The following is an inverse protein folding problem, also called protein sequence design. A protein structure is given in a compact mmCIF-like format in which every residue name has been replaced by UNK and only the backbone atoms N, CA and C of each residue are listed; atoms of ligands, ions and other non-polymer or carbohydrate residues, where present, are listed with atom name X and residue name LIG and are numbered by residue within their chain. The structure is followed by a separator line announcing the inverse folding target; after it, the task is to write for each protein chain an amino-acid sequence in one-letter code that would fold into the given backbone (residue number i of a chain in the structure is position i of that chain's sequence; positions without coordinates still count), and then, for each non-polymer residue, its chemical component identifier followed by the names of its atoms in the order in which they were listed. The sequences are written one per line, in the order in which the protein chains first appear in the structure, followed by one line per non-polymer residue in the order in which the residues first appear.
data_IF_862897026553
#
_entry.id   IF_862897026553
#
_cell.length_a   1.000
_cell.length_b   1.000
_cell.length_c   1.000
_cell.angle_alpha   90.00
_cell.angle_beta   90.00
_cell.angle_gamma   90.00
#
_symmetry.space_group_name_H-M   'P 1'
#
loop_
_entity.id
_entity.type
_entity.pdbx_description
1 polymer ?
#
# COMPACT_ATOMS: atom_id res chain seq x y z
N UNK A 1 -1.96 1.77 17.43
CA UNK A 1 -1.92 1.16 18.45
C UNK A 1 -0.87 0.21 18.43
N UNK A 2 0.07 0.34 19.24
CA UNK A 2 1.11 -0.70 19.38
C UNK A 2 1.31 -1.63 20.56
N UNK A 3 1.17 -2.88 20.27
CA UNK A 3 1.02 -4.33 21.54
C UNK A 3 2.57 -4.05 22.42
N UNK A 4 1.97 -3.96 23.47
CA UNK A 4 2.88 -4.29 24.14
C UNK A 4 2.88 -5.58 25.56
N UNK A 5 3.24 -5.70 26.33
CA UNK A 5 3.22 -7.12 27.13
C UNK A 5 2.03 -6.69 28.00
N UNK A 6 1.73 -5.27 28.33
CA UNK A 6 0.54 -5.10 29.04
C UNK A 6 -1.11 -4.78 28.65
N UNK A 7 -0.74 -5.06 27.21
CA UNK A 7 -1.78 -4.59 26.42
C UNK A 7 -1.62 -3.51 25.27
N UNK A 8 -2.22 -2.67 24.24
CA UNK A 8 -2.10 -1.73 23.52
C UNK A 8 -2.09 -0.43 24.20
N UNK A 9 -0.98 0.36 23.44
CA UNK A 9 -1.00 1.76 23.63
C UNK A 9 -1.31 2.40 22.08
N UNK A 10 -1.65 3.76 22.81
CA UNK A 10 -2.31 4.84 21.87
C UNK A 10 -0.83 5.80 21.71
N UNK A 11 -0.14 5.49 20.25
CA UNK A 11 1.14 6.02 19.95
C UNK A 11 0.74 7.24 19.15
N UNK A 12 -0.30 7.12 18.52
CA UNK A 12 -0.71 8.42 17.19
C UNK A 12 -0.24 9.84 17.70
N UNK A 13 -0.47 10.40 18.61
CA UNK A 13 -0.17 11.71 18.83
C UNK A 13 1.85 11.87 18.64
N UNK A 14 2.17 10.62 19.52
CA UNK A 14 3.79 10.70 19.07
C UNK A 14 4.35 10.27 17.72
N UNK A 15 3.30 9.83 16.83
CA UNK A 15 3.90 9.36 15.56
C UNK A 15 3.46 10.83 14.68
N UNK A 16 2.43 11.68 15.04
CA UNK A 16 2.21 12.84 14.15
C UNK A 16 0.95 12.52 13.33
N UNK A 17 0.49 11.22 13.89
CA UNK A 17 -0.82 11.16 13.12
C UNK A 17 -2.11 11.25 13.94
N UNK A 18 -2.13 11.88 15.01
CA UNK A 18 -3.34 12.06 15.94
C UNK A 18 -4.35 13.46 15.40
N UNK A 19 -4.68 13.57 13.97
CA UNK A 19 -5.02 14.30 13.53
C UNK A 19 -6.83 14.39 13.61
N UNK A 20 -7.17 15.92 14.62
CA UNK A 20 -8.35 16.09 15.31
C UNK A 20 -9.27 15.84 13.80
N UNK A 21 -9.90 14.78 13.17
CA UNK A 21 -11.00 15.20 12.18
C UNK A 21 -12.05 13.51 12.38
N UNK A 22 -12.97 13.90 11.32
CA UNK A 22 -13.95 12.57 10.78
C UNK A 22 -13.22 11.89 9.66
N UNK A 23 -12.88 10.30 9.38
CA UNK A 23 -12.50 9.67 8.83
C UNK A 23 -13.10 8.39 8.26
N UNK A 24 -12.97 8.01 7.14
CA UNK A 24 -13.88 6.97 6.86
C UNK A 24 -12.86 6.02 6.30
N UNK A 25 -11.89 6.15 5.77
CA UNK A 25 -10.85 5.15 5.50
C UNK A 25 -9.18 5.74 5.76
N UNK A 26 -8.42 4.58 5.24
CA UNK A 26 -6.98 5.23 5.25
C UNK A 26 -6.07 4.03 4.22
N UNK A 27 -5.43 4.34 3.45
CA UNK A 27 -5.00 3.50 2.33
C UNK A 27 -3.46 3.62 2.59
N UNK A 28 -2.76 2.34 2.59
CA UNK A 28 -0.95 2.47 3.02
C UNK A 28 -0.58 2.04 1.81
N UNK A 29 0.78 2.83 1.37
CA UNK A 29 1.68 2.38 0.61
C UNK A 29 2.94 3.14 0.73
N UNK A 30 4.00 2.89 -0.08
CA UNK A 30 5.06 3.02 -0.05
C UNK A 30 4.99 4.14 -1.55
N UNK A 31 4.51 5.50 -1.29
CA UNK A 31 4.48 6.12 -2.50
C UNK A 31 5.41 6.77 -3.23
N UNK A 32 6.70 7.10 -2.56
CA UNK A 32 7.95 7.67 -2.68
C UNK A 32 9.19 6.50 -2.95
N UNK A 33 8.98 5.05 -2.64
CA UNK A 33 9.67 4.12 -3.15
C UNK A 33 11.05 4.46 -2.07
N UNK A 34 10.86 5.04 -0.98
CA UNK A 34 12.29 5.05 -0.20
C UNK A 34 12.18 3.97 1.36
N UNK A 35 10.83 3.07 1.12
CA UNK A 35 11.26 1.43 1.47
C UNK A 35 10.37 1.50 2.58
N UNK A 36 9.89 2.54 3.18
CA UNK A 36 8.81 2.77 4.39
C UNK A 36 7.54 2.82 4.04
N UNK A 37 6.64 2.78 4.47
CA UNK A 37 5.21 2.82 4.33
C UNK A 37 4.52 4.09 4.72
N UNK A 38 4.13 4.65 3.64
CA UNK A 38 3.12 5.90 4.19
C UNK A 38 1.73 5.99 4.34
N UNK A 39 0.94 6.59 4.81
CA UNK A 39 -0.36 6.90 4.94
C UNK A 39 -1.31 8.04 4.63
N UNK A 40 -2.55 7.77 3.49
CA UNK A 40 -3.38 8.21 2.93
C UNK A 40 -4.25 7.81 4.19
N UNK A 41 -5.21 8.98 4.63
CA UNK A 41 -6.53 9.53 5.32
C UNK A 41 -7.45 10.52 4.56
N UNK A 42 -8.44 9.96 4.25
CA UNK A 42 -9.35 10.46 4.07
C UNK A 42 -10.47 10.97 5.01
N UNK A 43 -10.85 12.54 5.01
CA UNK A 43 -11.83 13.17 5.35
C UNK A 43 -12.65 13.10 5.07
N UNK A 44 -14.22 12.74 5.90
CA UNK A 44 -15.45 12.39 5.77
C UNK A 44 -16.44 13.87 5.78
N UNK A 45 -17.41 13.75 5.20
CA UNK A 45 -18.71 14.61 5.03
C UNK A 45 -19.49 14.58 6.56
N UNK A 46 -19.53 15.55 7.44
CA UNK A 46 -20.20 15.10 8.40
C UNK A 46 -20.49 16.45 9.12
N UNK A 47 -21.82 16.55 9.35
CA UNK A 47 -22.49 17.68 10.25
C UNK A 47 -22.17 19.12 9.69
N UNK A 48 -22.43 19.05 8.36
CA UNK A 48 -22.14 20.36 7.10
C UNK A 48 -21.49 20.24 7.04
N UNK A 49 -20.11 19.90 7.80
CA UNK A 49 -19.09 20.46 7.51
C UNK A 49 -17.72 19.21 6.33
N UNK A 50 -17.17 19.78 5.75
CA UNK A 50 -15.88 19.06 4.77
C UNK A 50 -14.38 18.76 5.81
N UNK A 51 -14.14 17.59 5.79
CA UNK A 51 -12.78 17.29 6.69
C UNK A 51 -11.87 17.03 5.62
N UNK A 52 -10.98 17.77 6.17
CA UNK A 52 -9.52 17.71 5.12
C UNK A 52 -8.85 16.32 5.10
N UNK A 53 -8.15 16.06 3.88
CA UNK A 53 -7.52 15.11 3.04
C UNK A 53 -6.28 14.90 4.04
N UNK A 54 -5.08 14.07 4.20
CA UNK A 54 -4.25 13.71 4.32
C UNK A 54 -3.55 12.93 4.00
N UNK A 55 -2.39 13.52 3.21
CA UNK A 55 -1.24 12.59 2.96
C UNK A 55 0.19 12.21 3.96
N UNK A 56 0.51 11.58 4.60
CA UNK A 56 1.55 11.28 5.57
C UNK A 56 2.21 10.75 5.35
N UNK A 57 3.40 11.44 4.75
CA UNK A 57 4.94 10.87 4.59
C UNK A 57 5.59 10.18 5.84
N UNK A 58 6.14 8.54 5.71
CA UNK A 58 7.04 8.37 6.74
C UNK A 58 8.23 8.80 6.79
N UNK A 59 8.40 9.36 7.78
CA UNK A 59 10.14 9.56 8.44
C UNK A 59 10.91 9.27 9.39
N UNK A 60 11.84 8.56 8.88
CA UNK A 60 13.02 7.30 9.75
C UNK A 60 11.78 5.75 10.37
N UNK A 61 12.51 5.75 11.94
CA UNK A 61 11.21 4.64 12.07
C UNK A 61 9.99 4.90 12.58
N UNK A 62 9.72 6.24 12.88
CA UNK A 62 8.16 5.68 13.62
C UNK A 62 7.68 7.28 13.41
N UNK A 63 7.91 8.35 12.68
CA UNK A 63 7.29 9.54 12.65
C UNK A 63 7.06 10.02 10.98
N UNK A 64 5.75 10.43 11.11
CA UNK A 64 4.74 10.78 10.05
C UNK A 64 4.99 12.18 9.75
N UNK A 65 4.83 13.08 8.23
CA UNK A 65 4.95 14.50 8.41
C UNK A 65 3.92 14.57 7.26
N UNK A 66 3.53 15.36 7.33
CA UNK A 66 2.07 16.04 6.54
C UNK A 66 2.99 16.52 5.22
N UNK A 67 2.25 15.71 3.96
CA UNK A 67 2.83 16.14 2.94
C UNK A 67 1.67 16.12 1.93
N UNK A 68 0.57 16.45 2.64
CA UNK A 68 -0.49 16.82 1.21
C UNK A 68 -0.79 17.63 0.23
N UNK A 69 -0.47 17.87 -0.74
CA UNK A 69 -0.15 18.55 -1.83
C UNK A 69 -1.56 19.51 -1.91
N UNK A 70 -1.46 20.45 -2.83
CA UNK A 70 -2.87 21.15 -2.63
C UNK A 70 -3.63 20.59 -3.91
N UNK A 71 -3.67 19.43 -4.76
CA UNK A 71 -4.47 18.71 -5.59
C UNK A 71 -5.28 17.96 -4.58
N UNK A 72 -4.79 17.41 -3.44
CA UNK A 72 -5.55 16.99 -2.67
C UNK A 72 -6.19 17.81 -1.77
N UNK A 73 -5.90 18.70 -0.90
CA UNK A 73 -6.53 20.08 -0.23
C UNK A 73 -7.98 21.00 -0.70
N UNK A 74 -7.90 20.60 -2.22
CA UNK A 74 -8.65 21.43 -2.85
C UNK A 74 -10.06 20.48 -3.20
N UNK A 75 -9.49 19.29 -2.62
CA UNK A 75 -10.77 18.23 -3.37
C UNK A 75 -11.85 17.56 -1.68
N UNK A 76 -12.82 18.44 -1.40
CA UNK A 76 -13.52 18.07 -0.18
C UNK A 76 -13.97 16.96 -0.34
N UNK A 77 -13.58 15.83 0.62
CA UNK A 77 -14.77 14.97 1.31
C UNK A 77 -14.43 14.12 0.47
N UNK A 78 -13.66 13.30 0.28
CA UNK A 78 -13.55 11.59 -0.21
C UNK A 78 -14.22 10.52 0.73
N UNK A 79 -14.90 9.70 0.23
CA UNK A 79 -15.06 8.20 0.50
C UNK A 79 -14.24 6.86 0.94
N UNK A 80 -13.93 6.83 -0.36
CA UNK A 80 -12.80 5.65 -0.95
C UNK A 80 -11.79 5.99 -1.34
N UNK A 81 -10.39 5.09 -1.26
CA UNK A 81 -9.00 5.92 -1.59
C UNK A 81 -8.09 3.97 -1.98
N UNK A 82 -7.77 4.23 -3.03
CA UNK A 82 -7.24 3.32 -3.05
C UNK A 82 -6.08 3.45 -4.26
N UNK A 83 -4.63 2.90 -3.38
CA UNK A 83 -3.19 2.99 -4.46
C UNK A 83 -3.07 1.90 -5.62
N UNK A 84 -3.03 2.75 -7.10
CA UNK A 84 -2.79 1.83 -8.15
C UNK A 84 -1.31 2.60 -8.97
N UNK A 85 -0.93 1.05 -9.54
CA UNK A 85 -0.38 1.77 -10.49
C UNK A 85 -0.67 1.75 -11.72
N UNK A 86 -1.98 2.65 -12.50
CA UNK A 86 -2.63 2.85 -13.42
C UNK A 86 -2.11 2.89 -14.77
N UNK A 87 -1.40 3.39 -14.78
CA UNK A 87 -0.57 3.79 -16.02
C UNK A 87 0.84 2.87 -16.28
N UNK A 88 1.07 2.09 -15.51
CA UNK A 88 2.23 0.85 -15.78
C UNK A 88 3.72 1.29 -15.24
N UNK A 89 3.75 2.55 -14.98
CA UNK A 89 4.97 2.95 -15.03
C UNK A 89 5.66 2.73 -13.83
N UNK A 90 5.27 2.32 -13.08
CA UNK A 90 5.86 1.56 -11.56
C UNK A 90 6.02 2.54 -10.49
N UNK A 91 5.48 3.55 -10.30
CA UNK A 91 5.29 4.54 -9.56
C UNK A 91 3.58 3.90 -8.71
N UNK A 92 2.69 4.35 -7.87
CA UNK A 92 1.60 4.52 -7.46
C UNK A 92 0.91 5.48 -7.37
N UNK A 93 -0.27 5.76 -7.95
CA UNK A 93 -1.18 6.50 -8.10
C UNK A 93 -2.19 6.49 -6.88
N UNK A 94 -3.11 7.70 -7.08
CA UNK A 94 -4.04 7.55 -6.06
C UNK A 94 -5.49 7.65 -6.64
N UNK A 95 -6.33 6.73 -6.59
CA UNK A 95 -7.78 6.87 -6.93
C UNK A 95 -8.55 7.14 -5.79
N UNK A 96 -9.69 8.42 -5.50
CA UNK A 96 -10.13 8.61 -4.71
C UNK A 96 -11.77 8.28 -5.30
N UNK A 97 -12.76 7.93 -4.20
CA UNK A 97 -13.80 7.88 -4.51
C UNK A 97 -14.56 9.35 -3.59
N UNK A 98 -15.10 10.31 -4.68
CA UNK A 98 -15.89 11.31 -4.04
C UNK A 98 -17.00 11.52 -3.66
N UNK A 99 -17.53 11.85 -2.61
CA UNK A 99 -18.42 12.22 -1.65
C UNK A 99 -19.41 13.32 -1.82
N UNK A 100 -19.18 14.28 -3.05
CA UNK A 100 -19.78 15.03 -3.52
C UNK A 100 -20.80 15.01 -4.20
N UNK A 101 -22.00 15.89 -4.57
CA UNK A 101 -23.44 16.08 -5.19
C UNK A 101 -22.99 15.63 -6.61
N UNK A 102 -21.90 15.87 -7.03
CA UNK A 102 -21.72 15.77 -8.40
C UNK A 102 -21.10 14.79 -8.86
N UNK A 103 -20.71 13.91 -7.64
CA UNK A 103 -20.17 12.82 -8.73
C UNK A 103 -18.95 12.35 -8.64
N UNK A 104 -17.85 13.92 -8.41
CA UNK A 104 -16.52 13.67 -8.71
C UNK A 104 -15.87 12.63 -8.03
N UNK A 105 -15.00 11.87 -8.86
CA UNK A 105 -14.06 11.01 -8.34
C UNK A 105 -12.50 11.29 -9.01
N UNK A 106 -11.31 11.07 -8.14
CA UNK A 106 -10.37 11.84 -9.22
C UNK A 106 -9.16 10.57 -9.05
N UNK A 107 -8.46 10.47 -9.84
CA UNK A 107 -7.14 10.23 -10.14
C UNK A 107 -6.14 10.83 -10.24
N UNK A 108 -4.99 10.65 -9.05
CA UNK A 108 -4.28 11.84 -8.87
C UNK A 108 -3.13 10.83 -9.06
N UNK A 109 -2.11 11.05 -10.43
CA UNK A 109 -1.06 10.74 -11.36
C UNK A 109 -0.18 11.20 -10.32
N UNK A 110 0.87 10.19 -9.61
CA UNK A 110 2.06 10.33 -8.83
C UNK A 110 3.16 10.59 -10.28
N UNK A 111 3.71 11.64 -10.09
CA UNK A 111 4.68 12.24 -10.95
C UNK A 111 6.61 11.72 -10.45
N UNK A 112 7.07 10.36 -10.14
CA UNK A 112 7.86 10.25 -9.43
C UNK A 112 8.64 10.22 -10.79
N UNK A 113 10.17 10.34 -10.42
CA UNK A 113 11.37 10.43 -11.60
C UNK A 113 11.46 8.76 -11.72
N UNK A 114 11.64 8.52 -13.69
CA UNK A 114 11.23 7.24 -13.96
C UNK A 114 12.47 6.48 -13.07
N UNK A 115 13.32 6.65 -12.67
CA UNK A 115 15.06 6.16 -11.79
C UNK A 115 14.48 5.83 -10.50
N UNK A 116 13.68 6.38 -10.25
CA UNK A 116 12.71 6.13 -8.77
C UNK A 116 11.53 5.19 -9.13
N UNK A 117 10.90 5.51 -9.83
CA UNK A 117 9.33 4.70 -10.19
C UNK A 117 9.67 3.28 -10.66
N UNK A 118 10.54 2.72 -10.64
CA UNK A 118 11.43 1.77 -11.56
C UNK A 118 12.18 1.23 -10.56
N UNK A 119 12.18 1.21 -9.64
CA UNK A 119 12.90 0.74 -8.30
C UNK A 119 11.45 0.37 -7.46
N UNK A 120 10.67 -0.49 -8.02
CA UNK A 120 9.65 -1.16 -7.26
C UNK A 120 9.41 -2.73 -7.78
N UNK A 121 8.49 -3.18 -7.47
CA UNK A 121 7.99 -4.42 -7.38
C UNK A 121 6.63 -4.57 -7.50
N UNK A 122 5.74 -5.04 -8.43
CA UNK A 122 4.37 -5.41 -7.71
C UNK A 122 4.41 -7.33 -8.23
N UNK A 123 3.76 -7.61 -7.43
CA UNK A 123 3.20 -8.89 -6.76
C UNK A 123 2.28 -9.27 -6.89
N UNK A 124 1.35 -10.00 -7.96
CA UNK A 124 0.68 -10.57 -7.70
C UNK A 124 0.11 -12.28 -7.34
N UNK A 125 -0.12 -12.59 -6.32
CA UNK A 125 -0.32 -14.10 -6.02
C UNK A 125 -1.68 -14.53 -6.40
N UNK A 126 -1.42 -15.58 -7.04
CA UNK A 126 -2.60 -16.81 -7.95
C UNK A 126 -2.60 -17.56 -7.22
N UNK A 127 -3.74 -18.55 -7.61
CA UNK A 127 -3.85 -19.76 -6.88
C UNK A 127 -3.52 -20.93 -7.81
N UNK A 128 -3.32 -22.25 -7.76
CA UNK A 128 -3.14 -23.00 -8.64
C UNK A 128 -3.65 -23.03 -10.09
N UNK A 129 -5.19 -22.44 -10.27
CA UNK A 129 -5.57 -22.17 -11.36
C UNK A 129 -5.11 -20.76 -12.26
N UNK A 130 -4.28 -20.35 -11.34
CA UNK A 130 -4.06 -18.96 -11.99
C UNK A 130 -4.89 -17.77 -12.44
N UNK A 131 -5.92 -17.93 -10.89
CA UNK A 131 -6.49 -17.08 -10.71
C UNK A 131 -6.11 -15.99 -9.61
N UNK A 132 -6.25 -14.83 -9.62
CA UNK A 132 -6.60 -13.59 -8.72
C UNK A 132 -7.79 -13.81 -7.77
N UNK A 133 -7.56 -13.99 -6.92
CA UNK A 133 -6.03 -13.27 -5.54
C UNK A 133 -6.30 -14.39 -4.39
N UNK A 134 -5.36 -13.95 -3.56
CA UNK A 134 -5.11 -14.88 -2.26
C UNK A 134 -5.62 -13.97 -1.01
N UNK A 135 -6.71 -13.54 -0.54
CA UNK A 135 -6.43 -12.38 0.59
C UNK A 135 -5.99 -13.68 1.71
N UNK A 136 -5.65 -12.25 2.05
CA UNK A 136 -5.04 -12.62 3.57
C UNK A 136 -3.27 -13.45 3.46
N UNK A 137 -3.16 -13.61 2.52
CA UNK A 137 -1.57 -14.08 1.62
C UNK A 137 -0.71 -13.11 2.38
N UNK A 138 0.14 -13.25 2.78
CA UNK A 138 1.57 -12.26 2.78
C UNK A 138 2.91 -12.56 2.21
N UNK A 139 3.01 -11.50 1.39
CA UNK A 139 4.26 -11.12 0.58
C UNK A 139 5.40 -10.52 0.86
N UNK A 140 6.48 -10.84 1.30
CA UNK A 140 7.49 -10.81 2.20
C UNK A 140 9.27 -9.97 1.06
N UNK A 141 9.77 -9.48 1.06
CA UNK A 141 10.51 -9.16 -0.10
C UNK A 141 11.97 -8.84 1.00
N UNK A 142 12.84 -10.01 0.71
CA UNK A 142 14.56 -9.91 1.60
C UNK A 142 15.56 -8.97 0.30
N UNK A 143 16.46 -9.00 0.77
CA UNK A 143 17.67 -8.35 -0.10
C UNK A 143 18.24 -9.68 -0.25
N UNK A 144 18.22 -9.89 -1.71
CA UNK A 144 18.58 -11.37 -2.50
C UNK A 144 20.08 -12.05 -1.97
N UNK A 145 19.74 -13.53 -1.59
CA UNK A 145 20.64 -14.29 -0.51
C UNK A 145 21.00 -13.83 0.44
N UNK A 146 20.30 -13.10 1.04
CA UNK A 146 20.02 -12.47 2.65
C UNK A 146 19.30 -12.56 3.29
N UNK A 147 18.88 -12.56 4.95
CA UNK A 147 17.86 -12.57 5.73
C UNK A 147 17.25 -10.98 5.98
N UNK A 148 18.09 -9.98 5.21
CA UNK A 148 17.28 -8.29 5.39
C UNK A 148 16.17 -8.24 4.75
N UNK A 149 14.99 -8.32 5.71
CA UNK A 149 13.77 -8.20 5.05
C UNK A 149 13.88 -6.55 4.87
N UNK A 150 13.12 -6.42 3.74
CA UNK A 150 12.96 -5.11 2.89
C UNK A 150 11.53 -4.51 3.38
N UNK A 151 10.27 -5.75 3.62
CA UNK A 151 9.03 -5.16 3.56
C UNK A 151 8.26 -5.99 3.88
N UNK A 152 7.29 -6.04 4.18
CA UNK A 152 5.76 -7.19 3.87
C UNK A 152 4.77 -6.51 3.81
N UNK A 153 3.70 -7.12 2.82
CA UNK A 153 2.49 -6.50 2.37
C UNK A 153 1.56 -7.82 2.33
N UNK A 154 0.25 -7.59 2.79
CA UNK A 154 -1.01 -8.28 2.99
C UNK A 154 -1.68 -8.30 1.72
N UNK A 155 -1.96 -9.35 0.74
CA UNK A 155 -2.92 -9.37 -0.15
C UNK A 155 -3.99 -8.93 0.44
N UNK A 156 -4.65 -8.00 0.27
CA UNK A 156 -5.97 -7.30 0.85
C UNK A 156 -7.32 -7.61 -0.20
N UNK A 157 -8.48 -7.57 -0.07
CA UNK A 157 -9.51 -7.20 -1.10
C UNK A 157 -10.11 -6.15 -0.93
N UNK A 158 -9.55 -5.20 -0.34
CA UNK A 158 -10.16 -3.93 -0.24
C UNK A 158 -10.19 -3.30 1.31
N UNK A 159 -9.68 -2.25 1.62
CA UNK A 159 -9.59 -1.39 2.91
C UNK A 159 -10.23 0.03 2.57
N UNK A 160 -11.01 0.12 3.74
CA UNK A 160 -12.18 1.40 4.01
C UNK A 160 -13.71 0.90 3.26
N UNK A 161 -14.14 2.24 3.30
CA UNK A 161 -15.72 2.12 2.95
C UNK A 161 -15.46 2.46 1.61
N UNK A 162 -16.76 1.24 1.22
CA UNK A 162 -17.04 0.72 -0.11
C UNK A 162 -15.70 0.42 -0.88
N UNK A 163 -14.23 0.36 -0.52
CA UNK A 163 -13.38 -0.07 -1.21
C UNK A 163 -13.05 -1.73 -1.54
N UNK A 164 -13.14 -2.06 -2.94
CA UNK A 164 -12.79 -3.40 -3.14
C UNK A 164 -11.82 -3.56 -4.50
N UNK A 165 -10.59 -4.62 -4.03
CA UNK A 165 -9.70 -4.68 -4.93
C UNK A 165 -8.93 -6.10 -5.08
N UNK A 166 -8.45 -5.97 -5.92
CA UNK A 166 -7.81 -7.26 -6.45
C UNK A 166 -6.26 -7.01 -6.91
N UNK A 167 -5.99 -5.75 -6.75
CA UNK A 167 -4.76 -5.34 -6.80
C UNK A 167 -3.47 -5.71 -6.76
N UNK A 168 -2.27 -5.89 -6.61
CA UNK A 168 -1.36 -6.80 -6.40
C UNK A 168 -0.54 -6.20 -5.93
N UNK A 169 0.17 -6.57 -4.59
CA UNK A 169 0.92 -5.77 -3.62
C UNK A 169 1.94 -5.27 -4.52
N UNK A 170 2.31 -3.94 -3.71
CA UNK A 170 3.49 -2.94 -4.66
C UNK A 170 4.62 -3.20 -3.36
N UNK A 171 5.90 -2.93 -3.71
CA UNK A 171 6.87 -2.45 -2.59
C UNK A 171 7.31 -1.79 -3.38
N UNK A 172 8.08 -0.47 -3.15
CA UNK A 172 9.51 0.58 -3.04
C UNK A 172 10.87 -0.39 -2.93
N UNK A 173 11.99 -0.69 -3.85
CA UNK A 173 12.63 -1.33 -3.78
C UNK A 173 14.24 -0.24 -3.77
N UNK A 174 14.43 0.16 -2.74
CA UNK A 174 15.46 1.26 -3.08
C UNK A 174 16.60 0.76 -3.46
N UNK A 175 17.17 1.87 -4.57
CA UNK A 175 18.47 1.30 -4.96
C UNK A 175 17.96 0.20 -6.12
N UNK A 176 17.07 -0.33 -6.67
CA UNK A 176 16.67 -1.25 -7.84
C UNK A 176 17.18 -2.69 -7.20
N UNK A 177 17.58 -2.99 -6.21
CA UNK A 177 18.33 -4.30 -6.13
C UNK A 177 17.34 -5.52 -5.96
N UNK A 178 18.65 -6.85 -6.66
CA UNK A 178 17.72 -7.87 -6.36
C UNK A 178 17.42 -8.56 -5.20
N UNK A 179 15.74 -8.74 -5.45
CA UNK A 179 15.28 -9.40 -4.07
C UNK A 179 14.58 -10.95 -3.82
N UNK A 180 14.39 -11.43 -2.82
CA UNK A 180 13.75 -12.59 -2.66
C UNK A 180 12.66 -12.64 -2.30
N UNK A 181 11.74 -13.22 -2.66
CA UNK A 181 10.30 -13.12 -1.99
C UNK A 181 9.89 -14.56 -2.06
N UNK A 182 9.22 -13.74 -0.63
CA UNK A 182 8.56 -14.97 0.34
C UNK A 182 7.25 -14.88 -0.20
N UNK A 183 6.32 -15.68 -0.26
CA UNK A 183 4.73 -15.85 0.13
C UNK A 183 4.14 -16.79 0.82
N UNK A 184 3.34 -16.61 1.92
CA UNK A 184 2.88 -17.23 2.99
C UNK A 184 1.06 -17.14 2.89
N UNK A 185 1.17 -17.85 2.09
CA UNK A 185 -0.65 -18.64 1.73
C UNK A 185 -1.38 -19.06 3.15
N UNK A 186 -2.51 -18.47 3.92
CA UNK A 186 -2.73 -19.11 4.94
C UNK A 186 -4.41 -20.01 4.62
N UNK A 187 -4.44 -21.40 4.99
CA UNK A 187 -5.03 -22.15 4.28
C UNK A 187 -5.50 -23.67 5.30
N UNK A 188 -6.61 -24.11 6.39
CA UNK A 188 -6.78 -25.32 6.27
C UNK A 188 -6.07 -25.51 7.31
N UNK A 189 -5.97 -24.53 8.64
CA UNK A 189 -4.74 -24.79 9.53
C UNK A 189 -3.26 -24.36 9.46
N UNK A 190 -2.53 -24.81 8.09
CA UNK A 190 -1.63 -24.57 8.07
C UNK A 190 -1.15 -23.33 6.88
N UNK A 191 0.34 -23.63 6.82
CA UNK A 191 0.48 -22.49 6.12
C UNK A 191 1.42 -22.80 5.09
N UNK A 192 1.47 -22.52 3.62
CA UNK A 192 2.21 -22.67 2.40
C UNK A 192 2.80 -21.44 2.35
N UNK A 193 4.82 -22.00 2.13
CA UNK A 193 5.56 -20.78 1.50
C UNK A 193 6.15 -21.15 0.69
N UNK A 194 6.14 -20.18 -0.78
CA UNK A 194 6.31 -20.27 -1.92
C UNK A 194 7.38 -18.99 -1.80
N UNK A 195 8.84 -19.36 -2.34
CA UNK A 195 9.77 -18.61 -2.14
C UNK A 195 10.54 -18.73 -3.54
N UNK A 196 10.90 -17.12 -4.02
CA UNK A 196 11.40 -16.96 -5.60
C UNK A 196 12.81 -16.52 -5.15
N UNK A 197 13.84 -17.03 -5.36
CA UNK A 197 14.88 -16.05 -5.04
C UNK A 197 15.50 -15.20 -6.33
N UNK A 198 16.32 -14.44 -6.02
CA UNK A 198 17.18 -13.83 -7.37
C UNK A 198 16.29 -13.04 -8.31
N UNK A 199 15.23 -12.43 -7.79
CA UNK A 199 14.21 -11.26 -8.62
C UNK A 199 14.78 -9.91 -8.84
N UNK A 200 14.62 -9.36 -10.25
CA UNK A 200 15.30 -8.42 -11.06
C UNK A 200 13.87 -7.65 -10.80
N UNK A 201 13.79 -6.42 -9.77
CA UNK A 201 12.74 -5.51 -10.19
C UNK A 201 12.74 -5.06 -11.62
N UNK A 202 13.79 -4.85 -12.09
CA UNK A 202 13.64 -4.27 -13.43
C UNK A 202 13.06 -5.31 -14.99
N UNK A 203 13.04 -6.16 -14.38
CA UNK A 203 12.63 -7.34 -15.33
C UNK A 203 10.84 -7.45 -15.71
N UNK A 204 10.54 -6.36 -14.09
CA UNK A 204 9.02 -6.27 -14.03
C UNK A 204 8.75 -4.66 -14.14
N UNK A 205 8.82 -4.14 -14.99
CA UNK A 205 8.60 -2.65 -15.48
C UNK A 205 7.44 -2.87 -15.85
N UNK A 206 6.13 -2.08 -15.84
CA UNK A 206 4.93 -2.30 -16.62
C UNK A 206 4.05 -3.63 -16.15
N UNK A 207 4.59 -4.79 -15.08
CA UNK A 207 4.03 -5.74 -15.32
C UNK A 207 4.18 -6.27 -14.12
N UNK A 208 3.19 -7.24 -13.36
CA UNK A 208 3.34 -7.80 -12.00
C UNK A 208 3.95 -9.45 -12.40
N UNK A 209 4.98 -8.94 -11.12
CA UNK A 209 5.20 -11.05 -10.81
C UNK A 209 4.29 -11.66 -10.29
N UNK A 210 3.56 -12.30 -10.85
CA UNK A 210 2.43 -13.61 -11.25
C UNK A 210 3.10 -14.76 -10.34
N UNK A 211 2.88 -15.08 -9.20
CA UNK A 211 2.88 -16.36 -8.48
C UNK A 211 1.94 -17.18 -7.74
N UNK A 212 1.98 -18.52 -8.59
CA UNK A 212 1.06 -19.47 -8.44
C UNK A 212 1.54 -19.86 -7.06
N UNK A 213 0.16 -20.44 -6.52
CA UNK A 213 0.59 -21.11 -4.84
C UNK A 213 -0.14 -21.99 -4.91
N UNK A 214 -0.08 -23.67 -4.18
CA UNK A 214 -0.49 -24.39 -3.88
C UNK A 214 -1.30 -24.03 -2.50
N UNK A 215 -2.25 -24.71 -2.60
CA UNK A 215 -3.06 -25.21 -1.11
C UNK A 215 -2.75 -26.54 -1.12
N UNK A 216 -1.62 -26.84 -0.19
CA UNK A 216 -1.25 -28.39 0.22
C UNK A 216 -1.31 -28.38 1.82
#
# INVERSE_FOLDING_TARGET
LERTSQGWLNRAAELGVANPSRYDTCAWADFDHDGSVDLFVNGTVGGGGHYRDWLMRREGDINFIDVTPTEILERNASHGATWVDYDLDGDLDLALAGSAIDGTHALLENLLRPEFAWHSLQVRVLDEKGHSTRPGSEVRLFVSGTDRLLGTRRVDSGSGYDAQSDLPVHFGVPGGQKVDVEITVPGGGRRSVTRIDGVDPRMYQGRSLEVRTDHR
#
